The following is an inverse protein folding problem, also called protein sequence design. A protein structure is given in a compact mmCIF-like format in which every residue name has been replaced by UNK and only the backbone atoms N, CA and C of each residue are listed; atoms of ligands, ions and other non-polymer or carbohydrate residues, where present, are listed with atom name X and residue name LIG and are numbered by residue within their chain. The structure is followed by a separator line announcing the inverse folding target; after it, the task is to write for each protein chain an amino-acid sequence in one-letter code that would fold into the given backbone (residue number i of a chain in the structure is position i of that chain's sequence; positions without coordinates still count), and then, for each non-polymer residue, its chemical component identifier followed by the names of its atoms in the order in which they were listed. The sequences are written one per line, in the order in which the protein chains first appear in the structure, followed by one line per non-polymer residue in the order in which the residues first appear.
data_IF_860632057994
#
_entry.id   IF_860632057994
#
_cell.length_a   1.000
_cell.length_b   1.000
_cell.length_c   1.000
_cell.angle_alpha   90.00
_cell.angle_beta   90.00
_cell.angle_gamma   90.00
#
_symmetry.space_group_name_H-M   'P 1'
#
loop_
_entity.id
_entity.type
_entity.pdbx_description
1 polymer ?
#
# COMPACT_ATOMS: atom_id res chain seq x y z
N UNK A 2 -7.72 -2.64 -12.64
CA UNK A 2 -8.06 -3.51 -13.75
C UNK A 2 -8.83 -4.71 -13.24
N UNK A 3 -8.31 -5.28 -12.17
CA UNK A 3 -8.99 -6.33 -11.44
C UNK A 3 -10.03 -5.70 -10.52
N UNK A 4 -10.95 -6.49 -10.00
CA UNK A 4 -11.92 -5.99 -9.05
C UNK A 4 -11.36 -6.05 -7.63
N UNK A 5 -11.04 -4.89 -7.05
CA UNK A 5 -10.50 -4.81 -5.68
C UNK A 5 -11.33 -5.59 -4.68
N UNK A 6 -10.72 -6.63 -4.12
CA UNK A 6 -11.33 -7.44 -3.09
C UNK A 6 -11.20 -6.70 -1.75
N UNK A 7 -11.72 -7.23 -0.63
CA UNK A 7 -11.53 -6.62 0.69
C UNK A 7 -10.07 -6.22 0.94
N UNK A 8 -9.87 -5.02 1.47
CA UNK A 8 -8.54 -4.48 1.71
C UNK A 8 -7.72 -5.34 2.66
N UNK A 9 -6.51 -5.66 2.24
CA UNK A 9 -5.57 -6.40 3.06
C UNK A 9 -4.51 -5.46 3.61
N UNK A 10 -3.77 -5.93 4.59
CA UNK A 10 -2.63 -5.21 5.12
C UNK A 10 -1.40 -5.47 4.27
N UNK A 11 -0.25 -4.92 4.68
CA UNK A 11 1.02 -5.08 3.96
C UNK A 11 1.41 -6.56 3.80
N UNK A 12 0.56 -7.47 4.29
CA UNK A 12 0.72 -8.89 4.03
C UNK A 12 0.79 -9.14 2.51
N UNK A 13 0.04 -8.35 1.74
CA UNK A 13 0.26 -8.28 0.31
C UNK A 13 1.33 -7.25 0.06
N UNK A 14 2.55 -7.71 -0.11
CA UNK A 14 3.70 -6.84 -0.03
C UNK A 14 4.32 -6.56 -1.41
N UNK A 15 5.22 -5.58 -1.43
CA UNK A 15 6.04 -5.25 -2.58
C UNK A 15 5.22 -4.58 -3.66
N UNK A 16 4.80 -3.36 -3.37
CA UNK A 16 4.26 -2.52 -4.40
C UNK A 16 4.91 -1.15 -4.39
N UNK A 17 5.01 -0.54 -3.21
CA UNK A 17 5.88 0.62 -2.93
C UNK A 17 6.02 0.78 -1.41
N UNK A 18 7.17 1.24 -0.94
CA UNK A 18 7.29 1.73 0.42
C UNK A 18 7.59 3.22 0.39
N UNK A 19 6.63 4.02 0.83
CA UNK A 19 6.77 5.47 0.80
C UNK A 19 7.30 6.00 2.11
N UNK A 20 8.20 6.98 2.05
CA UNK A 20 8.51 7.80 3.20
C UNK A 20 7.50 8.94 3.29
N UNK A 21 6.50 8.74 4.14
CA UNK A 21 5.33 9.60 4.13
C UNK A 21 4.08 8.77 3.94
N UNK A 22 3.21 9.18 3.01
CA UNK A 22 1.97 8.45 2.76
C UNK A 22 1.68 8.29 1.27
N UNK A 23 0.89 7.28 0.96
CA UNK A 23 0.40 7.02 -0.38
C UNK A 23 -0.80 7.90 -0.69
N UNK A 24 -0.81 8.57 -1.84
CA UNK A 24 -1.98 9.36 -2.20
C UNK A 24 -2.62 8.90 -3.50
N UNK A 25 -1.81 8.54 -4.52
CA UNK A 25 -2.30 8.05 -5.82
C UNK A 25 -1.14 7.81 -6.78
N UNK A 26 -1.17 6.73 -7.59
CA UNK A 26 -2.12 5.63 -7.41
C UNK A 26 -1.49 4.56 -6.53
N UNK A 27 -1.86 4.56 -5.26
CA UNK A 27 -1.26 3.68 -4.28
C UNK A 27 -2.17 3.56 -3.09
N UNK A 28 -2.39 2.35 -2.65
CA UNK A 28 -3.27 2.12 -1.53
C UNK A 28 -2.46 1.72 -0.31
N UNK A 29 -2.72 2.39 0.79
CA UNK A 29 -2.00 2.14 2.02
C UNK A 29 -2.32 0.76 2.57
N UNK A 30 -1.31 -0.08 2.56
CA UNK A 30 -1.39 -1.39 3.16
C UNK A 30 -0.34 -1.48 4.27
N UNK A 31 -0.74 -1.18 5.48
CA UNK A 31 0.18 -1.21 6.60
C UNK A 31 1.25 -0.13 6.52
N UNK A 32 2.10 -0.06 7.53
CA UNK A 32 3.10 0.99 7.59
C UNK A 32 4.46 0.50 7.08
N UNK A 33 5.35 1.44 6.80
CA UNK A 33 6.70 1.12 6.39
C UNK A 33 7.66 2.05 7.14
N UNK A 34 8.97 1.90 6.90
CA UNK A 34 9.98 2.67 7.65
C UNK A 34 9.80 2.52 9.16
N UNK A 35 9.23 1.37 9.55
CA UNK A 35 8.98 1.05 10.96
C UNK A 35 7.97 2.01 11.59
N UNK A 36 7.15 2.65 10.77
CA UNK A 36 6.09 3.49 11.31
C UNK A 36 5.95 4.83 10.60
N UNK A 37 7.06 5.42 10.18
CA UNK A 37 7.01 6.75 9.57
C UNK A 37 6.64 6.70 8.10
N UNK A 38 6.88 5.57 7.48
CA UNK A 38 6.61 5.44 6.08
C UNK A 38 5.35 4.66 5.87
N UNK A 39 5.12 4.25 4.65
CA UNK A 39 3.87 3.62 4.33
C UNK A 39 4.05 2.53 3.29
N UNK A 40 3.68 1.32 3.68
CA UNK A 40 3.63 0.22 2.75
C UNK A 40 2.40 0.41 1.88
N UNK A 41 2.60 0.84 0.66
CA UNK A 41 1.49 1.13 -0.22
C UNK A 41 1.81 0.63 -1.62
N UNK A 42 1.12 -0.40 -2.05
CA UNK A 42 1.45 -1.04 -3.30
C UNK A 42 0.89 -0.28 -4.47
N UNK A 43 1.66 -0.26 -5.56
CA UNK A 43 1.29 0.50 -6.75
C UNK A 43 -0.01 -0.03 -7.34
N UNK A 44 -1.02 0.81 -7.29
CA UNK A 44 -2.31 0.47 -7.82
C UNK A 44 -3.41 0.95 -6.92
N UNK A 45 -4.54 0.28 -6.94
CA UNK A 45 -5.64 0.68 -6.09
C UNK A 45 -6.44 -0.50 -5.58
N UNK A 46 -6.65 -0.51 -4.28
CA UNK A 46 -7.50 -1.51 -3.65
C UNK A 46 -8.59 -0.83 -2.83
N UNK A 47 -9.81 -1.08 -3.25
CA UNK A 47 -11.01 -0.48 -2.66
C UNK A 47 -10.95 1.06 -2.67
#
# INVERSE_FOLDING_TARGET
XPFIPRPIDTCRLRNGICFPGICRRPYYWIGTCNNGIGSCCARGWRS
#
